data_IF_913854566812
#
_entry.id   IF_913854566812
#
_cell.length_a   1.000
_cell.length_b   1.000
_cell.length_c   1.000
_cell.angle_alpha   90.00
_cell.angle_beta   90.00
_cell.angle_gamma   90.00
#
_symmetry.space_group_name_H-M   'P 1'
#
loop_
_entity.id
_entity.type
_entity.pdbx_description
1 polymer ?
#
# COMPACT_ATOMS: atom_id res chain seq x y z
N UNK A 1 10.12 -14.82 -35.56
CA UNK A 1 11.15 -14.23 -35.26
C UNK A 1 12.07 -14.96 -34.60
N UNK A 2 13.37 -15.31 -34.85
CA UNK A 2 14.26 -15.98 -33.93
C UNK A 2 14.90 -15.66 -32.95
N UNK A 3 15.12 -15.99 -32.00
CA UNK A 3 15.73 -15.59 -30.79
C UNK A 3 17.00 -15.66 -31.05
N UNK A 4 17.56 -14.19 -31.00
CA UNK A 4 19.03 -13.55 -30.60
C UNK A 4 19.84 -14.11 -29.74
N UNK A 5 19.39 -14.45 -28.79
CA UNK A 5 19.82 -14.91 -27.46
C UNK A 5 18.43 -15.96 -26.56
N UNK A 6 19.73 -16.90 -25.80
CA UNK A 6 18.89 -17.74 -25.02
C UNK A 6 20.69 -17.94 -23.51
N UNK A 7 20.08 -17.95 -22.56
CA UNK A 7 21.28 -18.12 -21.85
C UNK A 7 21.28 -19.77 -21.82
N UNK A 8 22.65 -19.86 -21.55
CA UNK A 8 23.08 -21.55 -21.78
C UNK A 8 23.09 -21.53 -19.78
N UNK A 9 23.32 -20.93 -18.96
CA UNK A 9 23.66 -20.89 -17.56
C UNK A 9 23.08 -19.77 -16.78
N UNK A 10 22.83 -19.67 -15.68
CA UNK A 10 22.79 -18.16 -14.48
C UNK A 10 23.90 -18.75 -13.87
N UNK A 11 24.96 -17.98 -13.74
CA UNK A 11 26.13 -17.25 -13.24
C UNK A 11 25.55 -16.78 -11.59
N UNK A 12 26.64 -17.14 -10.22
CA UNK A 12 26.42 -16.48 -9.23
C UNK A 12 27.60 -14.92 -9.21
N UNK A 13 27.19 -14.17 -8.52
CA UNK A 13 28.21 -13.19 -8.52
C UNK A 13 28.11 -12.28 -7.29
N UNK A 14 29.19 -12.08 -6.86
CA UNK A 14 29.19 -10.88 -5.39
C UNK A 14 28.60 -9.84 -6.20
N UNK A 15 27.35 -9.26 -4.88
CA UNK A 15 27.15 -8.26 -5.23
C UNK A 15 27.86 -6.60 -5.61
N UNK A 16 28.77 -7.05 -4.41
CA UNK A 16 29.84 -5.53 -4.80
C UNK A 16 30.94 -5.79 -5.89
N UNK A 17 30.92 -6.65 -6.99
CA UNK A 17 31.12 -6.67 -8.62
C UNK A 17 30.37 -5.86 -9.32
N UNK A 18 28.74 -5.75 -8.64
CA UNK A 18 27.84 -4.95 -9.58
C UNK A 18 28.19 -4.07 -9.65
N UNK A 19 27.69 -3.37 -10.47
CA UNK A 19 27.60 -1.39 -10.74
C UNK A 19 26.68 -0.97 -11.22
N UNK A 20 25.64 -0.56 -10.30
CA UNK A 20 24.69 0.53 -10.90
C UNK A 20 25.11 1.29 -12.09
N UNK A 21 23.59 1.64 -13.00
CA UNK A 21 24.05 2.35 -14.48
C UNK A 21 23.54 3.49 -13.70
N UNK A 22 24.22 4.33 -14.17
CA UNK A 22 24.76 5.88 -13.52
C UNK A 22 23.46 7.03 -13.96
N UNK A 23 22.85 6.19 -15.33
CA UNK A 23 22.14 7.22 -16.22
C UNK A 23 20.33 6.70 -16.11
N UNK A 24 19.88 5.49 -14.67
CA UNK A 24 18.94 4.89 -14.58
C UNK A 24 17.66 5.74 -14.69
N UNK A 25 16.55 5.21 -15.49
CA UNK A 25 15.45 6.76 -15.52
C UNK A 25 14.54 6.36 -14.18
N UNK A 26 14.39 4.79 -14.36
CA UNK A 26 13.56 4.44 -13.16
C UNK A 26 14.37 4.36 -11.57
N UNK A 27 13.46 5.35 -10.64
CA UNK A 27 14.08 5.60 -9.62
C UNK A 27 13.11 4.49 -8.31
N UNK A 28 13.61 4.26 -7.85
CA UNK A 28 13.45 2.94 -6.71
C UNK A 28 13.17 3.80 -5.63
N UNK A 29 12.67 4.20 -5.14
CA UNK A 29 11.99 4.56 -3.92
C UNK A 29 12.14 3.53 -2.67
N UNK A 30 12.27 3.82 -1.17
CA UNK A 30 12.93 2.79 0.02
C UNK A 30 11.47 1.59 0.10
N UNK A 31 10.21 2.09 -0.07
CA UNK A 31 9.33 1.55 0.53
C UNK A 31 8.94 0.21 -1.00
N UNK A 32 9.19 0.77 -2.30
CA UNK A 32 9.51 -0.29 -3.05
C UNK A 32 10.48 -1.29 -2.87
N UNK A 33 11.54 -1.16 -2.77
CA UNK A 33 12.83 -1.72 -2.38
C UNK A 33 12.87 -2.58 -1.04
N UNK A 34 11.80 -2.02 -0.06
CA UNK A 34 10.97 -2.65 1.24
C UNK A 34 10.46 -3.95 0.74
N UNK A 35 9.43 -3.50 -0.04
CA UNK A 35 8.35 -4.67 -0.37
C UNK A 35 9.22 -5.74 -1.35
N UNK A 36 9.96 -5.20 -2.27
CA UNK A 36 11.11 -6.26 -3.42
C UNK A 36 11.61 -6.86 -2.44
N UNK A 37 11.97 -6.46 -1.08
CA UNK A 37 12.44 -7.77 -0.64
C UNK A 37 12.65 -8.04 0.48
N UNK A 38 10.82 -8.03 0.92
CA UNK A 38 9.57 -8.68 1.56
C UNK A 38 9.94 -9.72 0.35
N UNK A 39 9.12 -9.76 -0.23
CA UNK A 39 9.19 -10.53 -1.62
C UNK A 39 10.07 -11.61 -1.40
N UNK A 40 11.00 -11.25 -1.96
CA UNK A 40 12.48 -11.57 -2.21
C UNK A 40 12.40 -12.72 -1.05
N UNK A 41 12.43 -12.28 0.25
CA UNK A 41 12.51 -13.00 1.14
C UNK A 41 11.27 -14.23 1.31
N UNK A 42 10.36 -14.26 1.28
CA UNK A 42 9.46 -15.08 1.18
C UNK A 42 9.39 -16.16 -0.06
N UNK A 43 9.72 -15.92 -1.05
CA UNK A 43 9.44 -16.19 -1.90
C UNK A 43 10.88 -17.09 -3.07
N UNK A 44 12.10 -16.24 -2.37
CA UNK A 44 13.61 -16.18 -2.26
C UNK A 44 13.70 -15.13 -4.38
N UNK A 45 14.79 -15.72 -4.57
CA UNK A 45 15.27 -14.95 -6.15
C UNK A 45 15.32 -15.70 -7.08
N UNK A 46 13.84 -15.23 -7.38
CA UNK A 46 13.20 -15.68 -8.90
C UNK A 46 13.83 -15.35 -10.20
N UNK A 47 14.01 -13.96 -10.31
CA UNK A 47 14.45 -13.58 -11.74
C UNK A 47 16.11 -13.12 -11.62
N UNK A 48 16.85 -13.90 -12.27
CA UNK A 48 18.39 -13.18 -12.28
C UNK A 48 18.55 -11.59 -12.73
N UNK A 49 19.58 -11.35 -12.01
CA UNK A 49 19.71 -9.94 -12.54
C UNK A 49 20.59 -10.07 -14.21
N UNK A 50 20.49 -8.97 -15.01
CA UNK A 50 20.61 -8.79 -16.38
C UNK A 50 22.24 -7.86 -16.35
N UNK A 51 23.36 -8.55 -16.73
CA UNK A 51 24.60 -7.64 -16.00
C UNK A 51 25.56 -7.66 -17.94
N UNK A 52 26.15 -6.85 -18.19
CA UNK A 52 27.47 -6.01 -19.03
C UNK A 52 29.00 -7.60 -18.67
N UNK A 53 29.31 -7.05 -19.38
CA UNK A 53 30.58 -8.12 -19.00
C UNK A 53 31.53 -7.35 -17.77
N UNK A 54 31.58 -6.53 -18.17
CA UNK A 54 32.25 -5.30 -17.32
C UNK A 54 31.20 -5.19 -15.60
N UNK A 55 30.45 -5.35 -15.48
CA UNK A 55 29.47 -5.59 -14.66
C UNK A 55 28.78 -4.38 -14.09
N UNK A 56 28.00 -3.95 -15.17
CA UNK A 56 27.28 -2.92 -15.43
C UNK A 56 25.74 -3.32 -15.40
N UNK A 57 25.23 -3.20 -14.36
CA UNK A 57 23.84 -3.42 -13.81
C UNK A 57 22.97 -3.13 -15.78
N UNK A 58 22.21 -3.84 -15.97
CA UNK A 58 21.23 -4.13 -17.47
C UNK A 58 20.05 -3.84 -16.77
N UNK A 59 19.71 -4.59 -16.17
CA UNK A 59 18.61 -5.09 -15.48
C UNK A 59 18.08 -5.81 -13.99
N UNK A 60 17.10 -5.11 -13.34
CA UNK A 60 17.14 -5.66 -11.61
C UNK A 60 17.84 -5.24 -10.86
N UNK A 61 18.07 -3.57 -10.88
CA UNK A 61 18.30 -2.43 -9.56
C UNK A 61 17.56 -2.39 -8.62
N UNK A 62 16.48 -2.70 -8.96
CA UNK A 62 15.10 -2.66 -7.11
C UNK A 62 15.89 -4.07 -6.88
N UNK A 63 16.45 -5.76 -7.68
CA UNK A 63 16.61 -6.50 -7.10
C UNK A 63 17.93 -6.43 -6.44
N UNK A 64 19.05 -5.75 -6.81
CA UNK A 64 20.29 -5.68 -6.05
C UNK A 64 20.03 -4.75 -4.70
N UNK A 65 19.09 -3.39 -4.79
CA UNK A 65 18.81 -2.90 -3.47
C UNK A 65 18.08 -3.65 -2.39
N UNK A 66 17.34 -4.71 -2.67
CA UNK A 66 16.81 -5.49 -1.56
C UNK A 66 17.36 -6.44 -1.55
N UNK A 67 18.35 -7.19 -2.64
CA UNK A 67 19.46 -8.15 -1.85
C UNK A 67 20.34 -7.29 -0.86
N UNK A 68 20.48 -6.16 -0.98
CA UNK A 68 21.75 -5.53 -0.31
C UNK A 68 20.97 -5.27 1.19
N UNK A 69 19.36 -4.84 1.04
CA UNK A 69 18.92 -4.58 2.58
C UNK A 69 18.76 -5.72 3.08
N UNK A 70 18.74 -7.00 2.67
CA UNK A 70 19.00 -8.49 2.89
C UNK A 70 19.67 -9.00 3.64
N UNK A 71 21.20 -8.18 3.36
CA UNK A 71 22.54 -8.53 3.45
C UNK A 71 23.03 -9.46 2.92
N UNK A 72 22.20 -10.02 1.27
CA UNK A 72 23.12 -11.12 0.62
C UNK A 72 24.36 -10.31 0.22
N UNK A 73 25.07 -11.55 0.05
CA UNK A 73 26.49 -11.43 -0.64
C UNK A 73 26.82 -11.92 -2.24
N UNK A 74 25.95 -12.48 -2.49
CA UNK A 74 25.87 -12.91 -4.08
C UNK A 74 24.07 -13.23 -4.22
N UNK A 75 24.36 -12.78 -5.57
CA UNK A 75 23.10 -13.26 -6.58
C UNK A 75 23.05 -13.57 -8.00
N UNK A 76 22.17 -14.28 -8.44
CA UNK A 76 22.33 -14.87 -9.69
C UNK A 76 21.75 -13.85 -10.49
N UNK A 77 22.77 -13.97 -11.94
CA UNK A 77 23.37 -13.07 -13.22
C UNK A 77 22.77 -14.34 -14.28
N UNK A 78 22.42 -13.13 -15.18
CA UNK A 78 22.46 -13.93 -16.59
C UNK A 78 23.50 -12.32 -17.37
N UNK A 79 24.46 -12.66 -17.90
CA UNK A 79 25.50 -11.70 -18.90
C UNK A 79 24.99 -11.99 -19.88
N UNK A 80 24.47 -10.57 -20.77
CA UNK A 80 24.08 -9.63 -21.94
C UNK A 80 25.44 -10.17 -22.86
N UNK A 81 26.38 -10.88 -22.64
CA UNK A 81 27.30 -10.12 -23.72
C UNK A 81 27.28 -9.70 -25.22
N UNK A 82 26.15 -10.23 -25.95
CA UNK A 82 25.56 -10.23 -27.07
C UNK A 82 25.10 -8.69 -27.45
N UNK A 83 25.02 -7.63 -26.08
CA UNK A 83 24.56 -6.50 -26.34
C UNK A 83 25.75 -5.40 -26.65
N UNK A 84 25.39 -4.91 -27.40
CA UNK A 84 26.16 -3.25 -27.34
C UNK A 84 25.90 -2.28 -26.49
N UNK A 85 27.08 -1.26 -26.36
CA UNK A 85 26.17 0.07 -25.49
C UNK A 85 24.84 0.27 -25.59
N UNK A 86 24.71 0.43 -26.89
CA UNK A 86 23.17 1.28 -27.73
C UNK A 86 22.06 0.25 -27.17
N UNK A 87 22.07 -1.13 -27.47
CA UNK A 87 21.27 -2.20 -27.12
C UNK A 87 21.45 -1.65 -25.60
N UNK A 88 21.75 -2.17 -24.61
CA UNK A 88 21.88 -2.11 -23.50
C UNK A 88 21.17 -0.78 -23.01
N UNK A 89 21.51 0.41 -23.35
CA UNK A 89 20.26 1.50 -22.99
C UNK A 89 18.86 1.20 -23.37
N UNK A 90 18.98 0.79 -25.30
CA UNK A 90 17.37 0.42 -25.36
C UNK A 90 16.80 -0.79 -25.10
N UNK A 91 17.40 -1.85 -24.38
CA UNK A 91 16.58 -3.16 -23.66
C UNK A 91 16.68 -2.44 -22.37
N UNK A 92 17.34 -1.47 -21.29
CA UNK A 92 17.14 -1.04 -20.24
C UNK A 92 15.82 -0.34 -19.88
N UNK A 93 15.36 0.12 -21.01
CA UNK A 93 14.01 0.96 -21.29
C UNK A 93 13.08 0.28 -21.58
N UNK A 94 13.39 -0.86 -22.71
CA UNK A 94 12.17 -1.99 -23.14
C UNK A 94 11.24 -2.92 -22.04
N UNK A 95 12.30 -3.19 -21.21
CA UNK A 95 12.24 -4.35 -20.04
C UNK A 95 11.37 -3.27 -19.02
N UNK A 96 11.78 -2.12 -18.50
CA UNK A 96 10.69 -1.18 -18.02
C UNK A 96 9.22 -0.73 -18.54
N UNK A 97 9.53 -0.76 -19.67
CA UNK A 97 8.09 0.19 -19.90
C UNK A 97 7.18 -0.90 -20.90
N UNK A 98 7.98 -2.29 -21.10
CA UNK A 98 7.23 -3.65 -21.33
C UNK A 98 6.82 -3.89 -20.18
N UNK A 99 6.76 -4.28 -19.09
CA UNK A 99 6.62 -4.60 -17.81
C UNK A 99 4.99 -3.76 -17.70
N UNK A 100 4.68 -2.27 -17.72
CA UNK A 100 4.07 -0.96 -17.59
C UNK A 100 3.10 -1.62 -18.59
N UNK A 101 3.29 -1.99 -19.81
CA UNK A 101 2.33 -2.41 -21.13
C UNK A 101 1.01 -3.23 -20.63
N UNK A 102 1.26 -4.43 -19.39
CA UNK A 102 0.41 -5.39 -18.99
C UNK A 102 -0.53 -4.76 -18.33
N UNK A 103 -2.00 -4.91 -19.38
CA UNK A 103 -3.29 -4.93 -18.55
C UNK A 103 -3.58 -6.30 -17.46
N UNK A 104 -4.40 -5.74 -16.85
CA UNK A 104 -4.98 -6.65 -15.27
C UNK A 104 -6.63 -6.92 -16.49
N UNK A 105 -6.64 -8.51 -15.99
CA UNK A 105 -7.89 -8.95 -15.79
C UNK A 105 -8.67 -8.70 -14.43
N UNK A 106 -9.32 -7.43 -14.48
CA UNK A 106 -9.63 -7.02 -12.85
C UNK A 106 -10.69 -8.15 -12.36
N UNK A 107 -11.50 -9.23 -13.05
CA UNK A 107 -12.13 -9.94 -12.48
C UNK A 107 -11.60 -11.16 -12.13
N UNK A 108 -10.64 -11.55 -13.00
CA UNK A 108 -9.87 -12.71 -12.39
C UNK A 108 -8.69 -12.60 -11.57
N UNK A 109 -8.00 -11.46 -11.39
CA UNK A 109 -7.12 -11.42 -10.75
C UNK A 109 -8.06 -10.90 -8.83
N UNK A 110 -9.10 -10.54 -8.88
CA UNK A 110 -10.16 -10.45 -8.07
C UNK A 110 -10.14 -11.64 -7.05
N UNK A 111 -10.68 -12.72 -8.18
CA UNK A 111 -10.60 -14.11 -7.33
C UNK A 111 -9.71 -14.74 -7.19
N UNK A 112 -8.64 -14.27 -7.75
CA UNK A 112 -6.92 -15.21 -7.20
C UNK A 112 -7.10 -14.66 -6.17
N UNK A 113 -7.18 -13.23 -5.61
CA UNK A 113 -6.34 -12.72 -4.24
C UNK A 113 -7.88 -12.89 -3.43
N UNK A 114 -8.67 -13.20 -3.03
CA UNK A 114 -10.56 -13.78 -2.60
C UNK A 114 -9.62 -15.35 -2.28
N UNK A 115 -9.14 -15.86 -3.00
CA UNK A 115 -8.86 -17.20 -3.04
C UNK A 115 -7.50 -17.09 -1.91
N UNK A 116 -6.34 -16.68 -2.37
CA UNK A 116 -5.57 -16.15 -0.96
C UNK A 116 -6.12 -15.88 -0.17
N UNK A 117 -6.70 -14.90 0.08
CA UNK A 117 -7.29 -14.41 1.61
C UNK A 117 -7.98 -15.52 2.28
N UNK A 118 -8.93 -16.33 1.44
CA UNK A 118 -9.05 -17.64 2.48
C UNK A 118 -8.40 -18.36 2.60
N UNK A 119 -7.20 -18.52 2.43
CA UNK A 119 -5.90 -19.61 2.65
C UNK A 119 -5.44 -19.07 3.93
N UNK A 120 -5.83 -17.62 4.41
CA UNK A 120 -5.00 -17.04 5.55
C UNK A 120 -3.36 -16.65 4.60
N UNK A 121 -3.10 -15.97 3.32
CA UNK A 121 -1.73 -15.93 3.30
C UNK A 121 -1.71 -14.18 3.43
N UNK A 122 -0.40 -14.09 3.52
CA UNK A 122 -0.27 -13.00 3.91
C UNK A 122 -0.38 -12.03 2.42
N UNK A 123 -1.55 -11.10 2.14
CA UNK A 123 -1.69 -10.49 0.94
C UNK A 123 -0.28 -8.96 0.60
N UNK A 124 0.39 -8.67 1.98
CA UNK A 124 0.93 -7.55 1.63
C UNK A 124 2.61 -7.99 1.21
N UNK A 125 2.48 -8.93 1.00
CA UNK A 125 3.69 -9.68 -0.28
C UNK A 125 3.57 -9.45 -1.54
N UNK A 126 1.87 -8.95 -2.30
CA UNK A 126 1.91 -8.77 -3.62
C UNK A 126 2.05 -7.58 -4.19
N UNK A 127 2.52 -6.70 -2.79
CA UNK A 127 2.93 -5.54 -3.78
C UNK A 127 1.94 -4.53 -4.25
N UNK A 128 0.76 -4.79 -3.81
CA UNK A 128 -0.22 -3.92 -3.58
C UNK A 128 -0.85 -3.18 -2.82
N UNK A 129 -1.26 -2.17 -2.95
CA UNK A 129 -1.11 -0.97 -1.84
C UNK A 129 -2.62 -1.32 -1.25
N UNK A 130 -2.75 -1.21 0.23
CA UNK A 130 -3.95 -1.53 0.82
C UNK A 130 -4.84 -1.17 0.17
N UNK A 131 -5.17 0.04 0.05
CA UNK A 131 -6.30 1.14 -0.53
C UNK A 131 -6.68 0.32 -2.07
N UNK A 132 -6.12 0.02 -2.66
CA UNK A 132 -6.12 -0.99 -3.83
C UNK A 132 -6.59 -2.06 -3.56
N UNK A 133 -6.35 -2.90 -2.79
CA UNK A 133 -6.10 -4.38 -2.47
C UNK A 133 -7.73 -4.40 -2.25
N UNK A 134 -8.30 -3.31 -1.28
CA UNK A 134 -10.26 -2.68 -0.67
C UNK A 134 -10.76 -2.79 -1.88
N UNK A 135 -9.92 -2.08 -2.77
CA UNK A 135 -11.18 -1.69 -3.67
C UNK A 135 -10.97 -2.80 -4.83
N UNK A 136 -10.13 -3.47 -5.23
CA UNK A 136 -9.91 -5.33 -5.80
C UNK A 136 -10.64 -5.78 -5.07
N UNK A 137 -10.75 -5.95 -3.61
CA UNK A 137 -11.69 -7.11 -2.72
C UNK A 137 -13.60 -6.95 -2.94
N UNK A 138 -13.63 -4.86 -2.93
CA UNK A 138 -14.98 -5.07 -2.42
C UNK A 138 -16.29 -5.64 -3.57
N UNK A 139 -16.68 -6.70 -3.02
CA UNK A 139 -17.87 -6.79 -4.25
C UNK A 139 -19.03 -5.87 -5.36
N UNK A 140 -18.52 -6.62 -6.79
CA UNK A 140 -18.93 -5.62 -7.66
C UNK A 140 -20.64 -6.14 -7.69
N UNK A 141 -21.17 -7.21 -6.82
CA UNK A 141 -22.78 -7.04 -7.20
C UNK A 141 -23.22 -6.43 -5.73
N UNK A 142 -22.86 -5.90 -4.80
CA UNK A 142 -22.84 -4.29 -4.27
C UNK A 142 -22.64 -3.70 -4.29
N UNK A 143 -22.52 -3.22 -5.87
CA UNK A 143 -23.27 -2.48 -6.75
C UNK A 143 -24.60 -2.00 -7.81
N UNK A 144 -24.92 -2.82 -7.16
CA UNK A 144 -26.68 -2.99 -7.55
C UNK A 144 -27.11 -3.20 -6.62
N UNK A 145 -26.78 -2.72 -5.44
CA UNK A 145 -27.97 -2.35 -4.04
C UNK A 145 -27.53 -1.29 -3.06
N UNK A 146 -27.37 -0.17 -3.95
CA UNK A 146 -27.05 1.30 -2.94
C UNK A 146 -26.00 1.65 -2.81
N UNK A 147 -25.95 3.01 -3.48
CA UNK A 147 -24.40 3.58 -3.31
C UNK A 147 -23.79 3.09 -1.55
N UNK A 148 -22.39 2.62 -1.78
CA UNK A 148 -22.08 3.35 -0.55
C UNK A 148 -21.71 4.64 -0.43
N UNK A 149 -23.34 5.27 0.25
CA UNK A 149 -23.27 6.30 0.56
C UNK A 149 -21.57 6.34 1.37
N UNK A 150 -21.80 7.81 1.61
CA UNK A 150 -20.35 7.83 2.67
C UNK A 150 -20.48 7.68 3.68
N UNK A 151 -19.46 7.86 4.51
CA UNK A 151 -19.08 8.41 5.80
C UNK A 151 -20.31 9.22 6.89
N UNK A 152 -21.18 9.72 5.42
CA UNK A 152 -22.25 10.97 5.61
C UNK A 152 -23.87 10.55 5.24
N UNK A 153 -23.69 9.22 5.29
CA UNK A 153 -25.32 8.83 4.82
C UNK A 153 -25.66 8.16 6.28
N UNK A 154 -26.74 9.51 6.75
CA UNK A 154 -27.11 8.92 8.37
C UNK A 154 -28.78 8.81 7.76
N UNK A 155 -28.62 7.37 8.16
CA UNK A 155 -29.84 6.46 8.52
C UNK A 155 -31.08 7.62 8.57
N UNK A 156 -32.27 7.57 8.24
CA UNK A 156 -33.66 8.43 8.45
C UNK A 156 -33.53 8.25 10.09
N UNK A 157 -33.47 9.09 10.73
CA UNK A 157 -33.70 8.99 12.31
C UNK A 157 -35.15 7.95 12.64
N UNK A 158 -34.86 6.84 13.31
CA UNK A 158 -36.24 6.06 13.83
C UNK A 158 -37.29 6.93 13.83
N UNK A 159 -38.32 6.39 13.79
CA UNK A 159 -39.87 7.28 14.41
C UNK A 159 -39.96 7.16 15.78
N UNK A 160 -39.61 6.11 16.52
CA UNK A 160 -39.14 6.21 17.83
C UNK A 160 -37.88 5.61 18.35
N UNK A 161 -36.79 6.71 18.66
CA UNK A 161 -36.10 7.02 18.59
C UNK A 161 -35.37 6.07 20.02
N UNK A 162 -34.60 4.48 20.63
CA UNK A 162 -34.80 4.30 21.72
C UNK A 162 -33.80 5.21 23.09
N UNK A 163 -32.75 5.77 22.20
CA UNK A 163 -31.86 6.69 23.27
C UNK A 163 -32.26 8.31 23.28
N UNK A 164 -32.81 8.70 24.23
CA UNK A 164 -33.55 10.13 24.34
C UNK A 164 -32.34 10.79 25.50
N UNK A 165 -32.64 12.64 24.78
CA UNK A 165 -31.74 13.10 25.36
C UNK A 165 -32.02 12.95 27.25
N UNK A 166 -30.52 12.63 27.64
CA UNK A 166 -30.80 12.13 29.34
C UNK A 166 -30.79 11.30 29.55
N UNK A 167 -30.87 10.32 28.77
CA UNK A 167 -30.20 8.95 28.95
C UNK A 167 -28.67 8.46 29.04
N UNK A 168 -28.75 7.46 30.24
CA UNK A 168 -27.62 7.02 30.61
C UNK A 168 -26.92 5.67 30.27
N UNK A 169 -26.11 4.91 29.49
CA UNK A 169 -26.31 3.75 28.92
C UNK A 169 -24.89 3.14 30.13
N UNK A 170 -25.02 2.21 30.82
CA UNK A 170 -23.46 1.14 30.99
C UNK A 170 -23.32 0.32 30.87
N UNK A 171 -21.94 0.49 29.81
CA UNK A 171 -21.58 -0.38 29.11
C UNK A 171 -20.28 -1.08 30.05
N UNK A 172 -20.16 -1.77 30.73
CA UNK A 172 -19.26 -2.94 31.71
C UNK A 172 -18.69 -1.22 32.42
N UNK A 173 -17.69 -1.02 32.16
CA UNK A 173 -16.92 -0.09 32.97
C UNK A 173 -16.97 1.22 32.42
N UNK A 174 -17.67 1.43 31.20
CA UNK A 174 -17.82 2.29 30.64
C UNK A 174 -19.14 2.95 30.39
N UNK A 175 -19.27 4.69 30.64
CA UNK A 175 -20.76 5.11 30.42
C UNK A 175 -21.01 6.05 29.18
N UNK A 176 -21.80 5.64 28.75
CA UNK A 176 -22.26 6.61 27.85
C UNK A 176 -23.85 7.59 27.59
N UNK A 177 -23.40 8.50 27.94
CA UNK A 177 -24.64 9.85 27.78
C UNK A 177 -25.47 10.57 26.29
N UNK A 178 -26.70 9.88 26.29
CA UNK A 178 -27.22 10.89 25.19
C UNK A 178 -27.57 12.46 25.68
N UNK A 179 -26.63 13.27 25.33
CA UNK A 179 -26.82 14.75 25.25
C UNK A 179 -25.91 15.63 25.16
N UNK A 180 -26.46 16.98 25.10
CA UNK A 180 -25.20 18.10 24.82
C UNK A 180 -23.76 18.08 25.73
N UNK A 181 -22.68 17.66 25.34
CA UNK A 181 -21.23 17.64 25.83
C UNK A 181 -21.03 19.34 26.25
N UNK A 182 -21.70 19.79 26.02
CA UNK A 182 -21.10 21.41 25.89
C UNK A 182 -21.71 21.88 26.69
N UNK A 183 -22.97 21.18 28.00
CA UNK A 183 -23.78 21.16 28.78
C UNK A 183 -23.22 20.91 30.37
N UNK A 184 -22.72 21.69 30.82
CA UNK A 184 -22.18 21.00 32.44
C UNK A 184 -22.37 20.37 33.09
N UNK A 185 -23.89 20.48 33.16
CA UNK A 185 -24.78 19.12 33.97
C UNK A 185 -24.88 17.92 33.25
N UNK A 186 -24.78 17.79 32.09
CA UNK A 186 -24.79 16.60 31.49
C UNK A 186 -23.47 16.07 31.62
N UNK A 187 -22.85 16.36 31.38
CA UNK A 187 -20.76 16.24 31.53
C UNK A 187 -20.84 15.45 33.04
N UNK A 188 -21.35 16.35 34.18
CA UNK A 188 -21.32 16.21 35.59
C UNK A 188 -22.50 14.61 35.62
N UNK A 189 -23.45 14.62 34.81
CA UNK A 189 -23.77 13.36 35.00
C UNK A 189 -23.29 12.18 34.07
N UNK A 190 -22.59 12.27 33.28
CA UNK A 190 -21.68 11.14 32.65
C UNK A 190 -20.64 10.50 33.93
N UNK A 191 -19.94 11.65 34.23
CA UNK A 191 -19.03 11.60 35.51
C UNK A 191 -19.19 10.94 36.70
N UNK A 192 -21.02 11.85 37.15
CA UNK A 192 -20.79 11.10 38.98
C UNK A 192 -19.92 11.59 39.53
N UNK A 193 -19.89 10.56 40.62
CA UNK A 193 -18.77 10.60 41.54
C UNK A 193 -17.51 10.71 41.35
N UNK A 194 -17.01 10.62 39.66
CA UNK A 194 -15.51 9.91 39.41
C UNK A 194 -15.19 11.79 38.80
N UNK A 195 -14.02 12.04 39.45
CA UNK A 195 -13.02 13.05 39.11
C UNK A 195 -11.78 12.58 38.26
N UNK A 196 -11.94 12.81 36.85
CA UNK A 196 -10.58 12.02 36.37
C UNK A 196 -9.27 12.91 36.17
N UNK A 197 -8.68 12.43 36.87
CA UNK A 197 -7.18 13.26 36.50
C UNK A 197 -6.50 13.86 35.08
N UNK A 198 -7.04 12.97 34.43
CA UNK A 198 -6.52 13.66 33.00
C UNK A 198 -8.69 13.43 31.89
N UNK A 199 -8.65 14.48 31.28
CA UNK A 199 -9.77 14.88 30.63
C UNK A 199 -9.18 14.55 28.88
N UNK A 200 -9.44 13.97 28.25
CA UNK A 200 -9.46 14.06 26.65
C UNK A 200 -10.12 14.09 26.25
N UNK A 201 -10.49 15.37 25.39
CA UNK A 201 -12.01 15.76 25.03
C UNK A 201 -11.91 16.94 24.34
N UNK A 202 -12.65 17.01 22.83
CA UNK A 202 -13.01 17.62 21.88
C UNK A 202 -14.41 18.34 21.75
N UNK A 203 -15.10 18.86 22.29
CA UNK A 203 -16.41 18.97 22.10
C UNK A 203 -16.76 20.35 21.40
N UNK A 204 -17.90 20.55 20.74
CA UNK A 204 -17.76 19.20 19.82
C UNK A 204 -16.80 19.12 18.24
N UNK A 205 -16.21 19.17 18.17
CA UNK A 205 -14.36 19.66 17.19
C UNK A 205 -13.75 20.31 18.26
N UNK A 206 -13.15 20.16 19.47
CA UNK A 206 -11.90 20.57 20.13
C UNK A 206 -10.69 20.58 19.43
N UNK A 207 -10.29 20.74 18.10
CA UNK A 207 -9.39 21.08 17.35
C UNK A 207 -10.24 22.29 16.19
N UNK A 208 -9.10 23.59 15.84
CA UNK A 208 -10.08 24.46 15.33
C UNK A 208 -9.38 23.59 13.73
N UNK A 209 -10.49 22.63 13.42
CA UNK A 209 -9.98 21.84 11.98
C UNK A 209 -9.96 22.95 10.52
N UNK A 210 -8.78 23.44 10.40
CA UNK A 210 -8.76 24.07 9.01
C UNK A 210 -8.75 23.21 8.17
N UNK A 211 -9.36 22.73 7.04
CA UNK A 211 -9.44 21.70 6.16
C UNK A 211 -8.87 22.44 4.98
N UNK A 212 -8.31 23.93 5.43
CA UNK A 212 -7.75 24.63 3.95
C UNK A 212 -6.54 24.01 4.03
N UNK A 213 -5.79 23.96 5.49
CA UNK A 213 -4.25 23.64 5.58
C UNK A 213 -4.07 22.54 4.19
N UNK A 214 -5.04 20.98 3.76
CA UNK A 214 -4.76 20.17 3.11
C UNK A 214 -4.58 20.74 2.01
N UNK A 215 -5.32 21.21 1.31
CA UNK A 215 -5.73 22.36 0.08
C UNK A 215 -4.27 22.88 -0.18
N UNK A 216 -3.55 23.40 0.79
CA UNK A 216 -2.21 24.48 0.43
C UNK A 216 -1.09 23.59 0.64
N UNK A 217 -1.12 22.62 1.47
CA UNK A 217 -0.24 21.49 1.44
C UNK A 217 -0.34 20.59 -0.56
N UNK A 218 -1.09 21.20 -1.10
CA UNK A 218 -1.30 20.14 -2.03
C UNK A 218 -1.71 18.46 -1.59
N UNK A 219 -1.77 18.27 -0.48
CA UNK A 219 -2.13 16.90 -0.09
C UNK A 219 -3.52 16.05 -0.40
N UNK A 220 -4.19 16.75 -1.20
CA UNK A 220 -5.62 16.63 -1.07
C UNK A 220 -5.98 16.65 -2.74
N UNK A 221 -6.29 15.62 -3.64
CA UNK A 221 -7.00 15.16 -4.77
C UNK A 221 -8.30 15.82 -5.36
N UNK A 222 -9.40 16.05 -4.03
CA UNK A 222 -9.94 16.55 -4.01
C UNK A 222 -10.22 17.82 -3.52
N UNK A 223 -10.82 18.43 -4.50
CA UNK A 223 -11.30 20.33 -3.73
C UNK A 223 -12.87 19.83 -2.99
N UNK A 224 -13.30 19.56 -1.79
CA UNK A 224 -13.82 19.63 -1.14
C UNK A 224 -13.62 20.87 -0.26
N UNK A 225 -14.80 21.82 -0.01
CA UNK A 225 -14.83 22.86 0.91
C UNK A 225 -15.18 22.55 2.17
#
# INVERSE_FOLDING_TARGET
>A
MDLVFAPSQIETWPLDRLRPYARNAKIHGTDQVAKIAASMAKFGWTVPCMVADDGELIAGHGRVLAAAMLGLKDVPVIRLSHLDEAERRAYRIADNKLTELGEWDEAMLRDEIAGLLAEDFDLSLLGIADEDLDALLRDPDQVDGGAVEGEDDIPEPPVTPVSVAGDLWQLGSHRLICGDSTAADVVSRLLGDVRPLLMVTDPPYGVEYDPSWRNQAGAAKTKRT
#
